data_IF_379354785731
#
_entry.id   IF_379354785731
#
_cell.length_a   1.000
_cell.length_b   1.000
_cell.length_c   1.000
_cell.angle_alpha   90.00
_cell.angle_beta   90.00
_cell.angle_gamma   90.00
#
_symmetry.space_group_name_H-M   'P 1'
#
loop_
_entity.id
_entity.type
_entity.pdbx_description
1 polymer ?
#
# COMPACT_ATOMS: atom_id res chain seq x y z
N UNK A 1 4.47 12.46 15.52
CA UNK A 1 4.80 11.62 14.37
C UNK A 1 3.75 11.09 12.96
N UNK A 2 3.06 10.37 13.52
CA UNK A 2 1.71 9.63 12.87
C UNK A 2 1.08 10.51 12.23
N UNK A 3 0.51 11.71 12.98
CA UNK A 3 -0.81 12.73 12.14
C UNK A 3 -0.12 12.86 10.95
N UNK A 4 1.20 13.45 11.06
CA UNK A 4 1.93 14.09 9.80
C UNK A 4 1.75 13.20 8.47
N UNK A 5 1.71 11.99 8.88
CA UNK A 5 1.43 10.60 7.93
C UNK A 5 0.02 10.46 7.25
N UNK A 6 -1.26 10.80 8.47
CA UNK A 6 -2.39 11.03 8.25
C UNK A 6 -2.93 12.08 7.37
N UNK A 7 -2.39 13.25 7.74
CA UNK A 7 -2.66 14.59 7.16
C UNK A 7 -3.14 14.27 5.57
N UNK A 8 -2.40 13.46 4.79
CA UNK A 8 -2.53 13.37 2.89
C UNK A 8 -3.76 12.57 3.27
N UNK A 9 -4.61 11.52 4.01
CA UNK A 9 -5.96 11.24 4.19
C UNK A 9 -6.88 12.07 4.38
N UNK A 10 -6.51 12.85 4.56
CA UNK A 10 -8.24 13.89 4.70
C UNK A 10 -8.69 14.68 3.33
N UNK A 11 -7.10 14.41 2.54
CA UNK A 11 -7.72 15.51 1.36
C UNK A 11 -8.18 13.94 0.00
N UNK A 12 -8.92 14.59 -0.54
CA UNK A 12 -9.49 13.61 -1.41
C UNK A 12 -8.52 12.97 -2.57
N UNK A 13 -9.22 11.45 -2.48
CA UNK A 13 -8.23 11.08 -3.19
C UNK A 13 -7.82 11.02 -5.04
N UNK A 14 -8.81 12.23 -5.53
CA UNK A 14 -8.77 12.09 -6.78
C UNK A 14 -7.44 13.87 -7.25
N UNK A 15 -7.80 14.48 -5.78
CA UNK A 15 -7.13 15.24 -5.84
C UNK A 15 -5.77 15.07 -5.76
N UNK A 16 -5.46 13.89 -4.99
CA UNK A 16 -4.36 13.54 -4.51
C UNK A 16 -3.57 12.64 -5.89
N UNK A 17 -4.17 12.07 -6.77
CA UNK A 17 -3.61 11.26 -7.83
C UNK A 17 -3.48 13.00 -8.50
N UNK A 18 -4.25 13.54 -9.21
CA UNK A 18 -3.70 14.23 -10.06
C UNK A 18 -2.69 15.31 -9.59
N UNK A 19 -2.40 15.95 -8.58
CA UNK A 19 -1.01 16.12 -7.96
C UNK A 19 0.23 14.80 -8.13
N UNK A 20 0.57 13.67 -7.98
CA UNK A 20 1.09 13.26 -8.36
C UNK A 20 1.56 12.55 -9.90
N UNK A 21 0.25 12.93 -10.68
CA UNK A 21 0.40 13.31 -12.29
C UNK A 21 1.24 14.56 -12.68
N UNK A 22 1.01 15.60 -11.74
CA UNK A 22 1.43 16.91 -11.91
C UNK A 22 3.02 16.88 -11.87
N UNK A 23 3.64 15.91 -10.76
CA UNK A 23 4.71 15.85 -10.20
C UNK A 23 5.38 15.14 -10.78
N UNK A 24 5.09 13.85 -11.52
CA UNK A 24 5.34 13.01 -12.40
C UNK A 24 5.83 13.04 -14.18
N UNK A 25 5.13 14.51 -14.36
CA UNK A 25 5.22 14.64 -16.06
C UNK A 25 6.55 15.16 -16.41
N UNK A 26 6.84 15.15 -17.73
CA UNK A 26 8.10 14.93 -18.10
C UNK A 26 8.39 16.72 -18.19
N UNK A 27 7.40 17.80 -17.98
CA UNK A 27 7.60 18.99 -17.45
C UNK A 27 7.35 19.40 -15.69
N UNK A 28 7.14 17.93 -15.21
CA UNK A 28 6.75 18.23 -13.40
C UNK A 28 8.39 18.86 -12.97
N UNK A 29 7.46 18.80 -11.70
CA UNK A 29 8.12 19.11 -10.17
C UNK A 29 9.85 18.05 -10.72
N UNK A 30 9.68 16.90 -10.44
CA UNK A 30 10.48 15.99 -10.52
C UNK A 30 11.32 16.29 -11.34
N UNK A 31 11.40 16.45 -12.54
CA UNK A 31 12.12 17.04 -14.04
C UNK A 31 13.11 18.04 -13.32
N UNK A 32 12.07 19.03 -13.42
CA UNK A 32 12.42 20.52 -13.20
C UNK A 32 13.97 20.30 -11.86
N UNK A 33 13.57 19.20 -10.98
CA UNK A 33 14.38 19.24 -10.11
C UNK A 33 15.79 18.34 -10.56
N UNK A 34 15.65 17.38 -11.41
CA UNK A 34 16.99 16.84 -12.08
C UNK A 34 17.33 17.29 -12.52
N UNK A 35 16.41 18.37 -13.59
CA UNK A 35 17.21 18.79 -14.51
C UNK A 35 18.63 19.76 -13.84
N UNK A 36 17.82 20.06 -12.90
CA UNK A 36 18.90 21.29 -11.79
C UNK A 36 20.13 20.48 -10.93
N UNK A 37 20.33 19.24 -11.39
CA UNK A 37 21.23 18.24 -10.94
C UNK A 37 22.44 17.65 -12.19
N UNK A 38 21.83 18.45 -13.26
CA UNK A 38 22.18 17.64 -14.73
C UNK A 38 21.87 16.18 -15.37
N UNK A 39 20.66 15.79 -14.61
CA UNK A 39 20.49 14.49 -15.44
C UNK A 39 18.88 14.97 -15.87
N UNK A 40 19.45 14.39 -16.96
CA UNK A 40 17.95 14.44 -18.52
C UNK A 40 16.38 14.12 -17.42
N UNK A 41 15.60 14.35 -18.54
CA UNK A 41 14.25 14.02 -17.88
C UNK A 41 13.81 12.90 -18.13
N UNK A 42 13.31 12.42 -17.01
CA UNK A 42 13.40 10.96 -17.08
C UNK A 42 11.26 10.87 -16.89
N UNK A 43 10.75 9.79 -18.19
CA UNK A 43 9.57 9.82 -18.37
C UNK A 43 9.23 8.49 -17.42
N UNK A 44 8.78 9.48 -16.69
CA UNK A 44 8.16 8.36 -15.44
C UNK A 44 6.35 8.00 -15.98
N UNK A 45 5.58 9.34 -16.06
CA UNK A 45 4.10 8.99 -16.25
C UNK A 45 3.87 8.33 -17.89
N UNK A 46 2.71 7.45 -17.02
CA UNK A 46 2.48 6.23 -18.09
C UNK A 46 3.35 5.08 -18.33
N UNK A 47 4.27 4.65 -17.19
CA UNK A 47 4.54 3.69 -16.63
C UNK A 47 4.15 3.01 -15.80
N UNK A 48 4.52 1.60 -15.42
CA UNK A 48 4.22 0.57 -14.48
C UNK A 48 4.77 1.46 -12.93
N UNK A 49 6.21 1.84 -12.74
CA UNK A 49 6.59 2.39 -11.96
C UNK A 49 5.53 3.38 -11.31
N UNK A 50 5.34 4.46 -12.40
CA UNK A 50 4.58 5.69 -11.75
C UNK A 50 2.70 4.99 -11.12
N UNK A 51 2.34 4.41 -11.61
CA UNK A 51 1.16 3.04 -11.25
C UNK A 51 1.82 2.59 -9.78
N UNK A 52 2.99 2.32 -9.77
CA UNK A 52 3.16 1.81 -8.36
C UNK A 52 3.47 2.73 -7.72
N UNK A 53 3.96 3.68 -7.24
CA UNK A 53 4.34 4.86 -6.47
C UNK A 53 3.38 5.35 -6.20
N UNK A 54 2.29 5.87 -7.09
CA UNK A 54 0.89 6.45 -6.81
C UNK A 54 0.00 5.11 -5.97
N UNK A 55 -0.08 3.98 -6.16
CA UNK A 55 -0.62 3.07 -5.34
C UNK A 55 0.16 3.15 -3.89
N UNK A 56 1.57 3.01 -4.29
CA UNK A 56 2.80 3.23 -2.74
C UNK A 56 1.70 4.12 -1.74
N UNK A 57 2.14 5.50 -2.37
CA UNK A 57 1.73 6.70 -1.61
C UNK A 57 0.56 6.69 -0.80
N UNK A 58 -0.57 6.37 -2.09
CA UNK A 58 -2.32 6.40 -1.71
C UNK A 58 -2.25 5.09 -0.64
N UNK A 59 -1.75 4.22 -0.20
CA UNK A 59 -2.28 2.85 0.75
C UNK A 59 -1.09 2.70 1.92
N UNK A 60 -0.41 3.71 1.55
CA UNK A 60 1.47 3.74 2.77
C UNK A 60 0.30 4.09 4.17
N UNK A 61 -0.42 4.66 4.21
CA UNK A 61 -0.94 4.91 5.55
C UNK A 61 -1.81 3.89 6.13
N UNK A 62 -2.44 2.89 5.32
CA UNK A 62 -3.15 1.59 5.84
C UNK A 62 -2.58 1.19 5.76
N UNK A 63 -1.19 0.65 5.24
CA UNK A 63 -0.09 -0.19 6.33
C UNK A 63 0.63 -0.12 7.56
N UNK A 64 0.76 1.59 7.54
CA UNK A 64 1.50 1.74 8.85
C UNK A 64 0.20 1.76 9.96
N UNK A 65 -0.59 2.21 10.03
CA UNK A 65 -1.93 2.28 11.31
C UNK A 65 -2.04 0.98 11.88
N UNK A 66 -1.84 -0.28 11.38
CA UNK A 66 -1.69 -1.27 12.25
C UNK A 66 -0.45 -1.90 12.91
N UNK A 67 0.43 -1.33 11.88
CA UNK A 67 1.94 -1.73 12.51
C UNK A 67 2.41 -0.70 13.47
N UNK A 68 1.86 0.31 13.57
CA UNK A 68 2.23 0.99 14.58
C UNK A 68 1.39 0.74 16.03
N UNK A 69 0.04 0.68 15.78
CA UNK A 69 -0.70 -0.06 16.84
C UNK A 69 -0.63 -1.01 17.66
N UNK A 70 0.16 -2.05 17.09
CA UNK A 70 0.76 -3.15 17.50
C UNK A 70 2.35 -2.96 18.17
N UNK A 71 2.89 -2.27 17.93
CA UNK A 71 4.32 -1.75 18.08
C UNK A 71 3.95 -0.34 19.33
N UNK A 72 2.72 0.38 19.42
CA UNK A 72 2.63 1.17 20.49
C UNK A 72 2.42 0.43 21.59
N UNK A 73 1.25 -0.48 21.66
CA UNK A 73 1.11 -1.57 22.65
C UNK A 73 2.34 -2.67 23.23
N UNK A 74 3.17 -2.45 22.16
CA UNK A 74 4.26 -3.44 22.85
C UNK A 74 5.22 -2.79 24.43
N UNK A 75 5.55 -4.20 25.19
CA UNK A 75 5.81 -3.87 26.46
C UNK A 75 7.50 -3.47 26.65
N UNK A 76 7.70 -2.31 26.78
CA UNK A 76 9.02 -1.62 26.91
C UNK A 76 10.02 -2.53 27.74
N UNK A 77 9.94 -3.05 28.87
CA UNK A 77 10.51 -4.39 29.43
C UNK A 77 10.81 -5.38 28.23
N UNK A 78 10.40 -5.86 27.51
CA UNK A 78 10.67 -7.02 26.52
C UNK A 78 12.12 -6.53 25.80
N UNK A 79 11.94 -5.18 25.48
CA UNK A 79 13.38 -4.58 24.83
C UNK A 79 14.36 -4.09 25.95
N UNK A 80 13.91 -4.03 27.24
CA UNK A 80 14.86 -3.75 27.98
C UNK A 80 15.82 -5.07 28.53
N UNK A 81 14.59 -5.94 29.10
CA UNK A 81 15.00 -7.69 28.84
C UNK A 81 16.05 -8.22 28.07
N UNK A 82 15.50 -8.03 26.56
CA UNK A 82 17.03 -8.30 25.37
C UNK A 82 17.73 -7.44 25.34
N UNK A 83 18.03 -6.66 26.16
CA UNK A 83 19.30 -5.70 25.94
C UNK A 83 20.56 -6.35 27.27
N UNK A 84 19.72 -6.77 28.14
CA UNK A 84 20.12 -7.12 29.32
C UNK A 84 20.95 -8.63 29.35
N UNK A 85 20.08 -9.33 28.02
CA UNK A 85 20.88 -10.44 27.80
C UNK A 85 21.97 -10.16 26.25
N UNK A 86 22.48 -9.07 26.71
CA UNK A 86 23.65 -9.01 25.45
C UNK A 86 23.13 -8.44 24.01
N UNK A 87 21.90 -8.19 23.88
CA UNK A 87 21.49 -7.67 22.26
C UNK A 87 21.87 -6.08 22.18
N UNK A 88 22.71 -6.60 21.00
CA UNK A 88 22.61 -4.77 20.36
C UNK A 88 21.01 -4.67 20.09
N UNK A 89 20.93 -3.12 19.37
CA UNK A 89 20.11 -2.56 18.72
C UNK A 89 19.15 -3.23 17.54
N UNK A 90 20.63 -3.92 16.51
CA UNK A 90 19.82 -4.77 15.39
C UNK A 90 19.52 -6.32 16.08
N UNK A 91 20.22 -6.95 17.18
CA UNK A 91 19.51 -7.94 17.95
C UNK A 91 17.81 -7.98 18.02
N UNK A 92 17.64 -6.65 19.08
CA UNK A 92 16.33 -6.38 19.60
C UNK A 92 15.05 -6.02 18.36
N UNK A 93 15.57 -5.68 17.39
CA UNK A 93 14.93 -5.09 16.18
C UNK A 93 14.51 -6.66 15.85
N UNK A 94 15.65 -7.17 15.65
CA UNK A 94 15.47 -8.56 14.67
C UNK A 94 14.66 -9.98 15.97
N UNK A 95 15.36 -9.71 17.04
CA UNK A 95 14.30 -11.27 17.95
C UNK A 95 13.36 -10.69 18.36
N UNK A 96 13.33 -9.57 18.73
CA UNK A 96 12.01 -8.86 19.58
C UNK A 96 11.10 -8.06 18.49
N UNK A 97 11.22 -6.75 17.88
CA UNK A 97 10.07 -6.47 17.53
C UNK A 97 9.89 -6.86 16.43
N UNK A 98 10.73 -7.33 15.69
CA UNK A 98 10.48 -7.73 14.23
C UNK A 98 9.06 -8.84 14.37
N UNK A 99 9.29 -9.79 15.11
CA UNK A 99 8.24 -11.04 15.42
C UNK A 99 6.58 -10.34 16.31
N UNK A 100 7.05 -9.73 17.02
CA UNK A 100 6.06 -9.12 17.63
C UNK A 100 5.10 -8.21 17.17
N UNK A 101 5.68 -7.05 15.99
CA UNK A 101 5.42 -6.60 14.63
C UNK A 101 4.51 -7.79 13.54
N UNK A 102 4.86 -8.76 13.57
CA UNK A 102 3.86 -9.50 12.62
C UNK A 102 2.81 -9.50 12.43
N UNK A 103 1.92 -9.44 13.39
CA UNK A 103 0.66 -9.31 13.69
C UNK A 103 -0.31 -8.18 13.20
N UNK A 104 0.36 -6.83 13.22
CA UNK A 104 0.25 -5.60 12.47
C UNK A 104 0.35 -5.56 11.49
N UNK A 105 2.06 -6.47 10.71
CA UNK A 105 2.19 -6.50 9.09
C UNK A 105 0.91 -7.32 8.43
N UNK A 106 0.79 -8.05 8.62
CA UNK A 106 -0.47 -9.58 7.99
C UNK A 106 -1.80 -8.08 8.72
N UNK A 107 -2.35 -7.51 9.29
CA UNK A 107 -3.52 -6.95 9.44
C UNK A 107 -3.20 -5.70 8.42
N UNK A 108 -2.15 -4.92 8.03
CA UNK A 108 -1.60 -3.92 7.23
C UNK A 108 -2.20 -4.11 5.54
N UNK A 109 -1.14 -5.70 5.31
CA UNK A 109 -1.90 -6.29 4.24
C UNK A 109 -2.95 -6.33 3.97
N UNK A 110 -3.73 -6.88 4.58
CA UNK A 110 -5.28 -7.11 4.76
C UNK A 110 -5.78 -5.96 4.34
N UNK A 111 -5.46 -4.66 4.90
CA UNK A 111 -6.23 -3.59 4.88
C UNK A 111 -5.72 -2.92 3.43
N UNK A 112 -4.71 -3.09 2.64
CA UNK A 112 -4.04 -2.57 1.47
C UNK A 112 -4.27 -3.50 0.72
N UNK A 113 -4.81 -4.93 0.66
CA UNK A 113 -4.78 -5.72 -0.41
C UNK A 113 -6.49 -5.42 -1.32
N UNK A 114 -7.10 -5.19 -0.43
CA UNK A 114 -8.57 -4.78 -1.08
C UNK A 114 -8.78 -3.66 -1.99
N UNK A 115 -8.38 -2.76 -1.82
CA UNK A 115 -8.33 -1.28 -2.30
C UNK A 115 -7.11 -1.33 -3.42
N UNK A 116 -6.11 -1.78 -3.25
CA UNK A 116 -5.10 -2.24 -4.19
C UNK A 116 -5.71 -2.53 -5.34
N UNK A 117 -6.23 -3.65 -5.36
CA UNK A 117 -6.44 -5.02 -6.35
C UNK A 117 -7.90 -4.54 -7.20
N UNK A 118 -9.07 -3.38 -6.21
CA UNK A 118 -9.81 -3.15 -6.82
C UNK A 118 -9.68 -2.00 -7.38
N UNK A 119 -8.74 -1.15 -7.21
CA UNK A 119 -8.18 0.58 -7.98
C UNK A 119 -8.59 0.10 -9.42
N UNK A 120 -9.08 1.15 -9.68
CA UNK A 120 -8.52 1.35 -11.25
C UNK A 120 -8.35 3.00 -11.42
N UNK A 121 -8.64 4.03 -10.82
CA UNK A 121 -8.32 5.52 -11.14
C UNK A 121 -6.84 5.89 -11.12
N UNK A 122 -6.07 5.31 -10.74
CA UNK A 122 -4.47 5.40 -10.51
C UNK A 122 -4.06 4.98 -11.95
N UNK A 123 -4.42 3.54 -11.94
CA UNK A 123 -3.54 3.32 -13.17
C UNK A 123 -4.44 3.46 -14.72
N UNK A 124 -5.51 4.20 -14.54
CA UNK A 124 -6.01 5.15 -15.48
C UNK A 124 -5.09 6.45 -15.69
N UNK A 125 -4.62 7.17 -14.76
CA UNK A 125 -4.18 8.66 -14.85
C UNK A 125 -2.38 8.31 -15.03
N UNK A 126 -2.05 7.66 -13.80
CA UNK A 126 -0.80 7.52 -13.80
C UNK A 126 0.03 6.57 -14.39
N UNK A 127 -0.83 5.43 -15.33
CA UNK A 127 -0.62 4.89 -16.29
C UNK A 127 -0.82 4.97 -17.71
N UNK A 128 -1.60 6.02 -17.97
CA UNK A 128 -2.00 6.64 -18.90
C UNK A 128 -2.85 5.52 -19.68
N UNK A 129 -3.63 4.81 -19.20
CA UNK A 129 -4.14 3.71 -19.96
C UNK A 129 -3.23 2.35 -20.57
N UNK A 130 -2.25 2.71 -20.16
CA UNK A 130 -1.48 1.29 -21.04
C UNK A 130 -1.08 0.24 -20.18
N UNK A 131 -1.65 0.18 -18.82
CA UNK A 131 -1.76 -0.87 -18.07
C UNK A 131 -3.35 -1.17 -17.19
N UNK A 132 -3.32 -2.23 -17.32
CA UNK A 132 -4.82 -2.67 -17.27
C UNK A 132 -5.15 -3.91 -16.27
N UNK A 133 -5.39 -2.89 -14.58
CA UNK A 133 -5.60 -3.91 -13.68
C UNK A 133 -6.91 -4.56 -13.70
N UNK A 134 -7.39 -5.39 -13.11
CA UNK A 134 -8.71 -6.25 -12.61
C UNK A 134 -9.71 -4.74 -12.68
N UNK A 135 -9.36 -3.85 -12.04
CA UNK A 135 -10.41 -2.63 -11.28
C UNK A 135 -10.52 -2.14 -13.04
N UNK A 136 -9.73 -1.89 -13.47
CA UNK A 136 -9.85 -1.35 -15.08
C UNK A 136 -11.20 -2.19 -15.94
N UNK A 137 -10.67 -3.40 -15.77
CA UNK A 137 -11.69 -4.39 -16.27
C UNK A 137 -12.99 -4.06 -16.30
N UNK A 138 -13.02 -4.26 -14.67
CA UNK A 138 -14.60 -3.58 -14.31
C UNK A 138 -15.27 -2.90 -14.80
N UNK A 139 -14.60 -1.65 -14.23
CA UNK A 139 -14.98 -0.32 -14.88
C UNK A 139 -15.12 -0.13 -16.67
N UNK A 140 -14.46 -0.81 -16.80
CA UNK A 140 -14.51 -0.31 -18.71
C UNK A 140 -15.79 -1.47 -19.04
N UNK A 141 -16.10 -2.34 -18.81
CA UNK A 141 -17.20 -3.09 -18.63
C UNK A 141 -18.25 -2.40 -18.36
N UNK A 142 -17.86 -1.97 -16.95
CA UNK A 142 -19.81 -1.29 -16.66
C UNK A 142 -19.95 0.40 -17.56
N UNK A 143 -18.92 0.75 -18.01
CA UNK A 143 -19.35 2.08 -18.80
C UNK A 143 -19.37 1.52 -20.28
N UNK A 144 -19.27 0.13 -20.85
CA UNK A 144 -19.75 0.25 -21.90
C UNK A 144 -20.94 -0.76 -21.85
N UNK A 145 -21.82 -0.46 -20.53
CA UNK A 145 -23.06 -0.83 -20.76
C UNK A 145 -23.28 -2.47 -20.20
N UNK A 146 -22.18 -3.27 -20.11
CA UNK A 146 -21.49 -4.61 -19.93
C UNK A 146 -21.89 -5.27 -18.66
N UNK A 147 -23.26 -4.53 -17.85
CA UNK A 147 -23.29 -4.73 -16.42
C UNK A 147 -23.26 -6.40 -16.12
N UNK A 148 -23.81 -7.02 -16.96
CA UNK A 148 -24.24 -8.81 -16.24
C UNK A 148 -22.64 -9.35 -16.61
N UNK A 149 -21.78 -8.70 -17.41
CA UNK A 149 -20.17 -9.12 -17.53
C UNK A 149 -19.11 -8.79 -16.28
N UNK A 150 -19.74 -6.80 -16.24
CA UNK A 150 -18.77 -6.33 -15.04
C UNK A 150 -18.73 -6.80 -13.40
N UNK A 151 -20.82 -7.39 -13.61
CA UNK A 151 -20.62 -8.07 -11.96
C UNK A 151 -20.44 -9.81 -11.79
N UNK A 152 -20.03 -9.90 -13.03
CA UNK A 152 -19.02 -11.43 -12.76
C UNK A 152 -18.21 -11.41 -12.66
N UNK A 153 -17.10 -10.34 -13.32
CA UNK A 153 -15.63 -10.41 -12.64
C UNK A 153 -15.40 -10.06 -11.52
N UNK A 154 -16.77 -8.47 -10.69
CA UNK A 154 -16.38 -8.41 -9.70
C UNK A 154 -16.48 -9.58 -8.60
N UNK A 155 -18.04 -10.20 -8.95
CA UNK A 155 -17.91 -11.28 -8.05
C UNK A 155 -16.93 -12.60 -8.05
N UNK A 156 -16.30 -12.72 -8.77
CA UNK A 156 -14.91 -13.80 -8.90
C UNK A 156 -13.56 -13.19 -8.44
N UNK A 157 -13.73 -11.85 -8.59
CA UNK A 157 -12.94 -11.09 -7.77
C UNK A 157 -12.97 -11.03 -5.97
N UNK A 158 -14.38 -11.07 -6.01
CA UNK A 158 -14.70 -10.73 -3.91
C UNK A 158 -14.11 -12.88 -3.88
N UNK A 159 -14.90 -13.73 -4.04
CA UNK A 159 -14.36 -14.74 -4.28
C UNK A 159 -13.19 -14.66 -3.60
N UNK A 160 -12.43 -14.72 -4.87
CA UNK A 160 -10.61 -14.92 -4.59
C UNK A 160 -10.29 -13.90 -3.24
N UNK A 161 -10.61 -12.62 -3.13
CA UNK A 161 -10.18 -11.69 -2.19
C UNK A 161 -10.25 -12.47 -0.82
N UNK A 162 -11.61 -13.08 -0.38
CA UNK A 162 -13.00 -13.40 0.66
C UNK A 162 -11.36 -14.71 0.92
N UNK A 163 -11.55 -16.06 0.00
CA UNK A 163 -10.62 -16.73 0.09
C UNK A 163 -8.91 -16.25 0.38
N UNK A 164 -8.54 -15.44 -0.47
CA UNK A 164 -6.86 -14.86 0.32
C UNK A 164 -6.80 -14.47 1.69
N UNK A 165 -8.04 -13.63 2.36
CA UNK A 165 -8.59 -13.16 3.59
C UNK A 165 -8.58 -13.95 4.19
N UNK A 166 -9.11 -14.90 4.08
CA UNK A 166 -9.61 -16.28 4.95
C UNK A 166 -8.25 -16.83 5.50
N UNK A 167 -7.05 -17.62 4.28
CA UNK A 167 -6.15 -18.03 4.48
C UNK A 167 -5.44 -17.48 5.36
N UNK A 168 -4.88 -15.69 4.89
CA UNK A 168 -4.12 -14.93 5.60
C UNK A 168 -4.34 -15.17 7.19
N UNK A 169 -5.78 -14.73 7.56
CA UNK A 169 -6.39 -14.50 8.90
C UNK A 169 -5.96 -15.97 9.66
N UNK A 170 -6.22 -17.37 9.05
CA UNK A 170 -5.80 -18.15 9.44
C UNK A 170 -4.41 -18.77 10.00
N UNK A 171 -3.69 -18.40 9.04
CA UNK A 171 -2.20 -18.42 9.25
C UNK A 171 -1.56 -17.41 10.39
N UNK A 172 -1.92 -15.65 10.88
CA UNK A 172 -2.09 -15.14 11.74
C UNK A 172 -2.60 -15.40 12.89
N UNK A 173 -3.23 -16.10 12.93
CA UNK A 173 -4.05 -17.01 14.13
C UNK A 173 -3.19 -17.94 14.89
N UNK A 174 -2.66 -18.90 13.89
CA UNK A 174 -1.72 -19.67 14.32
C UNK A 174 -0.16 -19.48 14.99
N UNK A 175 0.41 -18.12 14.51
CA UNK A 175 1.24 -17.30 14.91
C UNK A 175 0.97 -16.93 16.34
N UNK A 176 -0.33 -16.06 16.40
CA UNK A 176 -0.73 -15.50 17.55
C UNK A 176 -0.88 -16.42 18.58
N UNK A 177 -1.16 -17.77 18.79
CA UNK A 177 -1.48 -18.77 19.44
C UNK A 177 0.21 -19.45 20.08
N UNK A 178 1.02 -19.53 19.26
CA UNK A 178 2.24 -19.74 19.47
C UNK A 178 3.45 -19.18 20.28
N UNK A 179 2.77 -17.49 20.35
CA UNK A 179 4.05 -16.87 20.68
C UNK A 179 3.59 -16.05 21.83
#
# INVERSE_FOLDING_TARGET
>A
MITLIMIPMWMNFLIRTYAWMTILQDTGILNSLLGLIGLGPVHIIGTEAAVVIGMVYDYFPYMILPIYSVMAKMDAKLIEAARDLGCNSAGVLRRVVWPLSLPGVISGITMVLIPSISTFYISQKLGNGKFYLIGDAIEGQYVANNLHFAAAIAFILMVILLFGMALMQRYAGKKAVAA
#
